data_IF_331100804238
#
_entry.id   IF_331100804238
#
_cell.length_a   1.000
_cell.length_b   1.000
_cell.length_c   1.000
_cell.angle_alpha   90.00
_cell.angle_beta   90.00
_cell.angle_gamma   90.00
#
_symmetry.space_group_name_H-M   'P 1'
#
loop_
_entity.id
_entity.type
_entity.pdbx_description
1 polymer ?
#
# COMPACT_ATOMS: atom_id res chain seq x y z
N UNK A 1 15.02 -8.86 5.46
CA UNK A 1 13.94 -7.83 6.30
C UNK A 1 12.92 -8.33 7.06
N UNK A 2 12.07 -8.28 8.13
CA UNK A 2 11.41 -9.47 8.93
C UNK A 2 10.13 -8.43 8.84
N UNK A 3 9.16 -9.07 8.67
CA UNK A 3 7.70 -7.86 8.47
C UNK A 3 7.62 -6.81 9.43
N UNK A 4 8.02 -7.55 11.03
CA UNK A 4 7.61 -6.54 11.86
C UNK A 4 8.77 -5.22 11.86
N UNK A 5 9.69 -5.49 11.69
CA UNK A 5 11.20 -4.30 11.24
C UNK A 5 10.67 -3.58 9.99
N UNK A 6 9.68 -3.78 8.75
CA UNK A 6 9.46 -3.07 8.06
C UNK A 6 8.11 -2.55 8.51
N UNK A 7 7.42 -2.76 8.75
CA UNK A 7 5.97 -2.18 9.78
C UNK A 7 6.97 -0.82 10.46
N UNK A 8 7.52 -1.20 11.20
CA UNK A 8 7.55 -0.89 12.12
C UNK A 8 8.68 0.62 11.48
N UNK A 9 9.40 0.30 10.47
CA UNK A 9 10.18 1.34 9.86
C UNK A 9 9.16 2.76 9.06
N UNK A 10 7.59 1.65 8.32
CA UNK A 10 6.92 2.44 7.50
C UNK A 10 6.40 3.29 8.44
N UNK A 11 5.86 2.59 10.10
CA UNK A 11 5.18 4.15 11.02
C UNK A 11 5.40 5.09 10.77
N UNK A 12 5.14 6.49 10.83
CA UNK A 12 5.00 7.63 10.88
C UNK A 12 4.19 8.29 9.67
N UNK A 13 4.37 9.95 9.76
CA UNK A 13 4.35 10.80 8.43
C UNK A 13 4.85 11.04 7.61
N UNK A 14 4.40 10.72 5.95
CA UNK A 14 5.58 11.17 4.79
C UNK A 14 4.83 11.44 4.07
N UNK A 15 5.60 12.27 3.19
CA UNK A 15 5.27 13.23 1.79
C UNK A 15 5.23 12.39 0.80
N UNK A 16 4.36 11.77 0.27
CA UNK A 16 4.84 11.36 -1.21
C UNK A 16 4.56 12.09 -2.32
N UNK A 17 5.46 11.87 -3.12
CA UNK A 17 5.01 12.47 -4.40
C UNK A 17 5.23 10.81 -5.33
N UNK A 18 3.94 11.13 -6.60
CA UNK A 18 3.86 9.61 -7.26
C UNK A 18 3.51 10.30 -8.85
N UNK A 19 4.33 9.69 -9.68
CA UNK A 19 3.95 9.80 -10.84
C UNK A 19 2.89 8.28 -11.64
N UNK A 20 2.44 8.65 -12.18
CA UNK A 20 1.59 7.34 -13.05
C UNK A 20 1.58 7.39 -14.43
N UNK A 21 1.52 6.12 -14.52
CA UNK A 21 1.21 6.05 -16.35
C UNK A 21 -0.08 4.92 -16.50
N UNK A 22 -0.90 5.97 -17.50
CA UNK A 22 -2.15 4.94 -17.73
C UNK A 22 -1.91 4.59 -19.21
N UNK A 23 -1.48 3.08 -19.66
CA UNK A 23 -0.63 3.06 -21.01
C UNK A 23 -1.95 2.89 -21.82
N UNK A 24 -3.34 2.33 -21.33
CA UNK A 24 -4.21 2.31 -22.23
C UNK A 24 -5.06 3.77 -22.92
N UNK A 25 -4.60 4.69 -21.86
CA UNK A 25 -4.98 5.92 -22.14
C UNK A 25 -4.17 7.05 -22.26
N UNK A 26 -2.95 6.56 -22.70
CA UNK A 26 -2.10 7.35 -22.97
C UNK A 26 -1.89 8.40 -21.60
N UNK A 27 -2.16 8.41 -20.64
CA UNK A 27 -2.43 9.45 -19.87
C UNK A 27 -1.16 9.52 -18.32
N UNK A 28 -0.97 10.49 -18.41
CA UNK A 28 -0.24 11.19 -17.08
C UNK A 28 -0.45 11.55 -15.82
N UNK A 29 -0.30 11.24 -14.99
CA UNK A 29 -0.79 11.94 -13.83
C UNK A 29 0.59 11.87 -12.77
N UNK A 30 0.27 12.63 -11.90
CA UNK A 30 1.31 13.53 -10.74
C UNK A 30 0.65 14.12 -9.37
N UNK A 31 1.21 13.35 -8.23
CA UNK A 31 0.38 13.33 -7.38
C UNK A 31 1.09 13.50 -5.87
N UNK A 32 0.59 14.87 -5.33
CA UNK A 32 1.54 14.68 -4.02
C UNK A 32 0.79 14.71 -2.93
N UNK A 33 1.14 13.60 -2.10
CA UNK A 33 -0.14 13.84 -0.80
C UNK A 33 0.92 13.69 0.69
N UNK A 34 0.71 13.84 1.67
CA UNK A 34 0.65 13.61 2.49
C UNK A 34 0.17 11.71 2.99
N UNK A 35 1.07 11.19 3.53
CA UNK A 35 0.73 10.03 4.30
C UNK A 35 1.23 9.89 5.86
N UNK A 36 0.10 8.99 6.62
CA UNK A 36 -0.04 8.55 7.94
C UNK A 36 -0.25 7.55 8.29
N UNK A 37 1.25 6.61 8.76
CA UNK A 37 1.33 5.27 8.99
C UNK A 37 1.04 5.08 10.64
N UNK A 38 0.19 4.35 11.03
CA UNK A 38 -0.25 4.06 12.68
C UNK A 38 -0.44 2.52 12.66
N UNK A 39 0.36 2.23 13.89
CA UNK A 39 0.13 0.88 14.76
C UNK A 39 -1.49 1.03 14.60
N UNK A 40 -2.13 -0.34 14.79
CA UNK A 40 -3.75 -0.35 15.05
C UNK A 40 -3.18 -1.53 16.24
N UNK A 41 -4.16 -2.20 17.02
CA UNK A 41 -4.07 -3.16 18.01
C UNK A 41 -4.57 -4.21 17.32
N UNK A 42 -4.42 -5.52 17.53
CA UNK A 42 -4.89 -6.60 16.91
C UNK A 42 -6.29 -6.93 17.32
N UNK A 43 -6.85 -6.51 18.68
CA UNK A 43 -8.25 -6.48 18.99
C UNK A 43 -9.29 -5.21 18.71
N UNK A 44 -8.46 -4.18 17.64
CA UNK A 44 -9.26 -3.42 17.36
C UNK A 44 -10.22 -3.89 16.51
N UNK A 45 -11.60 -3.29 16.49
CA UNK A 45 -13.01 -4.12 16.00
C UNK A 45 -12.66 -3.80 14.23
N UNK A 46 -12.29 -3.13 13.82
CA UNK A 46 -11.85 -3.11 12.11
C UNK A 46 -10.96 -4.39 11.72
N UNK A 47 -9.68 -4.66 12.70
CA UNK A 47 -8.95 -5.61 12.61
C UNK A 47 -9.93 -6.72 12.33
N UNK A 48 -10.50 -6.90 13.45
CA UNK A 48 -11.46 -8.09 13.88
C UNK A 48 -12.71 -7.89 12.79
N UNK A 49 -13.24 -7.15 12.17
CA UNK A 49 -14.36 -7.83 11.26
C UNK A 49 -13.35 -7.48 9.73
N UNK A 50 -12.49 -7.20 9.67
CA UNK A 50 -11.47 -7.84 8.07
C UNK A 50 -10.82 -9.37 8.46
N UNK A 51 -11.03 -9.56 9.85
CA UNK A 51 -10.56 -10.93 9.80
C UNK A 51 -11.44 -12.03 9.70
N UNK A 52 -12.82 -11.83 10.11
CA UNK A 52 -14.57 -12.20 9.82
C UNK A 52 -14.44 -13.09 8.28
N UNK A 53 -14.43 -12.23 7.67
CA UNK A 53 -14.59 -12.23 5.96
C UNK A 53 -13.34 -12.86 5.43
N UNK A 54 -12.40 -12.91 6.20
CA UNK A 54 -11.37 -13.81 6.02
C UNK A 54 -11.16 -15.38 5.89
N UNK A 55 -10.88 -16.08 4.73
CA UNK A 55 -11.24 -17.34 4.36
C UNK A 55 -10.05 -18.22 5.09
N UNK A 56 -9.04 -17.63 5.67
CA UNK A 56 -7.88 -18.63 6.13
C UNK A 56 -8.35 -19.04 7.22
N UNK A 57 -8.19 -20.23 8.03
CA UNK A 57 -8.28 -20.70 9.41
C UNK A 57 -6.97 -20.47 10.24
N UNK A 58 -7.63 -20.43 11.64
CA UNK A 58 -6.17 -20.45 12.34
C UNK A 58 -5.26 -18.89 11.56
N UNK A 59 -6.03 -17.82 11.11
CA UNK A 59 -5.32 -16.63 10.95
C UNK A 59 -4.57 -15.92 11.85
N UNK A 60 -3.63 -15.78 12.35
CA UNK A 60 -2.66 -14.96 13.39
C UNK A 60 -2.06 -13.90 12.64
N UNK A 61 -3.16 -12.78 12.70
CA UNK A 61 -2.66 -11.36 12.64
C UNK A 61 -1.16 -10.79 13.60
N UNK A 62 -0.53 -10.42 12.98
CA UNK A 62 0.65 -9.83 13.60
C UNK A 62 1.14 -8.12 12.67
N UNK A 63 1.32 -7.45 14.11
CA UNK A 63 1.50 -5.54 13.44
C UNK A 63 0.79 -4.99 12.43
N UNK A 64 -1.05 -5.28 12.56
CA UNK A 64 -1.53 -4.53 12.06
C UNK A 64 -1.59 -2.82 11.90
N UNK A 65 -1.79 -2.12 10.74
CA UNK A 65 -1.45 -0.59 10.39
C UNK A 65 -2.38 0.15 10.07
N UNK A 66 -2.31 1.15 10.19
CA UNK A 66 -3.65 1.99 9.71
C UNK A 66 -2.64 2.91 8.34
N UNK A 67 -3.19 3.17 6.99
CA UNK A 67 -2.36 4.04 6.19
C UNK A 67 -3.50 5.26 5.59
N UNK A 68 -3.68 6.01 5.79
CA UNK A 68 -4.50 7.26 5.51
C UNK A 68 -3.57 8.16 4.76
N UNK A 69 -4.43 8.70 3.63
CA UNK A 69 -3.72 9.48 2.40
C UNK A 69 -4.30 10.79 2.65
N UNK A 70 -4.04 11.53 2.05
CA UNK A 70 -4.41 13.41 2.00
C UNK A 70 -3.58 13.73 0.72
N UNK A 71 -3.98 14.28 -0.40
CA UNK A 71 -3.38 14.73 -1.66
C UNK A 71 -3.19 16.11 -1.36
N UNK A 72 -2.44 16.91 -1.45
CA UNK A 72 -1.75 18.25 -1.60
C UNK A 72 -2.96 19.30 -2.61
N UNK A 73 -3.30 19.80 -2.10
CA UNK A 73 -4.83 20.76 -2.84
C UNK A 73 -4.01 21.56 -3.65
N UNK A 74 -2.57 21.96 -3.46
CA UNK A 74 -2.22 23.69 -4.27
C UNK A 74 -2.34 23.48 -6.21
N UNK A 75 -2.90 21.96 -6.65
CA UNK A 75 -3.30 21.89 -7.85
C UNK A 75 -5.09 21.42 -7.61
N UNK A 76 -5.68 22.41 -8.01
CA UNK A 76 -6.88 21.72 -8.28
C UNK A 76 -6.96 20.76 -9.08
N UNK A 77 -7.40 19.69 -8.70
CA UNK A 77 -7.53 18.39 -9.65
C UNK A 77 -8.81 18.39 -10.78
N UNK A 78 -7.56 18.57 -12.11
CA UNK A 78 -8.65 18.65 -13.72
C UNK A 78 -10.00 17.90 -13.46
N UNK A 79 -10.50 17.05 -12.29
CA UNK A 79 -11.11 16.15 -12.35
C UNK A 79 -11.56 16.07 -10.85
N UNK A 80 -13.32 16.53 -10.89
CA UNK A 80 -13.92 16.72 -9.24
C UNK A 80 -13.89 15.37 -8.82
N UNK A 81 -14.11 13.80 -9.38
CA UNK A 81 -14.30 13.14 -9.20
C UNK A 81 -13.00 11.99 -8.30
N UNK A 82 -12.01 13.00 -8.81
CA UNK A 82 -10.68 12.60 -8.14
C UNK A 82 -10.65 12.35 -6.29
N UNK A 83 -10.23 11.19 -5.60
CA UNK A 83 -9.98 10.59 -4.18
C UNK A 83 -8.90 11.67 -3.80
N UNK A 84 -9.13 12.58 -2.91
CA UNK A 84 -8.29 13.43 -2.89
C UNK A 84 -7.59 12.45 -1.55
N UNK A 85 -8.73 11.90 -0.48
CA UNK A 85 -8.29 11.49 0.66
C UNK A 85 -9.08 9.89 1.07
N UNK A 86 -8.16 9.20 1.55
CA UNK A 86 -8.66 7.83 1.79
C UNK A 86 -8.01 7.38 3.58
N UNK A 87 -8.27 6.47 3.44
CA UNK A 87 -7.99 5.64 4.54
C UNK A 87 -8.27 4.17 4.34
N UNK A 88 -6.88 2.85 4.97
CA UNK A 88 -6.79 1.76 4.84
C UNK A 88 -6.73 1.10 5.99
N UNK A 89 -7.24 -0.44 6.35
CA UNK A 89 -6.33 -0.81 7.37
C UNK A 89 -5.67 -2.05 6.60
N UNK A 90 -4.16 -2.29 7.24
CA UNK A 90 -3.37 -3.56 6.91
C UNK A 90 -3.00 -4.07 7.97
N UNK A 91 -4.05 -5.61 7.77
CA UNK A 91 -3.74 -6.83 8.59
C UNK A 91 -2.95 -7.82 8.17
N UNK A 92 -1.26 -8.14 8.42
CA UNK A 92 -0.65 -9.08 7.58
C UNK A 92 -1.13 -9.98 8.79
N UNK A 93 -0.54 -11.25 7.84
CA UNK A 93 -1.15 -12.88 8.31
C UNK A 93 0.23 -13.55 8.09
N UNK A 94 0.94 -13.62 8.58
CA UNK A 94 2.62 -14.19 8.18
C UNK A 94 1.86 -16.04 7.98
N UNK A 95 2.86 -16.85 6.47
CA UNK A 95 2.99 -18.00 6.39
C UNK A 95 4.21 -18.34 6.57
N UNK A 96 5.30 -17.88 6.77
CA UNK A 96 6.61 -17.73 6.95
C UNK A 96 7.33 -16.70 7.31
N UNK A 97 8.46 -16.71 7.45
CA UNK A 97 9.45 -15.50 7.78
C UNK A 97 9.62 -14.18 6.97
N UNK A 98 9.14 -14.65 5.64
CA UNK A 98 9.60 -13.48 4.46
C UNK A 98 8.19 -13.73 3.43
N UNK A 99 7.64 -14.32 4.53
CA UNK A 99 6.03 -14.24 3.25
C UNK A 99 4.73 -14.44 3.91
N UNK A 100 3.45 -14.11 3.39
CA UNK A 100 2.49 -14.23 4.07
C UNK A 100 1.42 -13.87 3.19
N UNK A 101 0.30 -13.40 4.01
CA UNK A 101 -1.32 -12.87 3.22
C UNK A 101 -1.35 -11.51 3.63
N UNK A 102 -1.82 -10.07 3.36
CA UNK A 102 -2.14 -9.16 3.84
C UNK A 102 -3.39 -8.55 3.43
N UNK A 103 -4.11 -8.67 4.32
CA UNK A 103 -5.77 -8.36 4.12
C UNK A 103 -5.70 -6.84 4.56
N UNK A 104 -6.33 -5.97 3.28
CA UNK A 104 -6.69 -4.75 2.89
C UNK A 104 -7.86 -4.20 2.96
N UNK A 105 -8.52 -3.41 3.82
CA UNK A 105 -9.97 -2.99 3.80
C UNK A 105 -10.02 -2.13 3.32
N UNK A 106 -9.77 -1.45 2.03
CA UNK A 106 -9.81 -1.02 0.64
C UNK A 106 -8.74 -1.32 -0.44
N UNK A 107 -9.15 -2.13 -0.99
CA UNK A 107 -8.04 -2.11 -2.17
C UNK A 107 -7.13 -1.09 -2.92
N UNK A 108 -6.13 -1.27 -3.26
CA UNK A 108 -5.20 -0.53 -3.68
C UNK A 108 -6.02 0.44 -5.34
N UNK A 109 -6.32 -0.31 -6.22
CA UNK A 109 -7.23 -0.15 -7.31
C UNK A 109 -8.54 -0.05 -7.33
N UNK A 110 -8.90 -0.95 -6.36
CA UNK A 110 -10.61 -1.10 -6.37
C UNK A 110 -11.05 -0.88 -4.90
N UNK A 111 -12.16 -0.08 -4.90
CA UNK A 111 -12.92 -0.01 -3.48
C UNK A 111 -13.19 -1.19 -2.65
N UNK A 112 -12.86 -2.40 -2.87
CA UNK A 112 -13.29 -3.42 -2.06
C UNK A 112 -12.42 -3.63 -1.53
N UNK A 113 -12.64 -5.06 -0.19
CA UNK A 113 -11.80 -5.30 0.37
C UNK A 113 -10.35 -6.14 -0.66
N UNK A 114 -9.83 -6.45 -0.01
CA UNK A 114 -8.87 -6.98 -0.78
C UNK A 114 -7.57 -7.68 -0.25
N UNK A 115 -7.50 -9.42 -0.66
CA UNK A 115 -6.56 -10.23 -0.42
C UNK A 115 -4.93 -10.31 -0.92
N UNK A 116 -4.20 -9.82 -0.77
CA UNK A 116 -3.07 -10.06 -1.42
C UNK A 116 -1.64 -10.92 -0.82
N UNK A 117 -0.68 -11.45 -1.09
CA UNK A 117 -0.11 -12.28 -1.20
C UNK A 117 1.44 -11.35 -0.95
N UNK A 118 2.13 -11.26 -0.31
CA UNK A 118 3.30 -10.33 0.23
C UNK A 118 4.67 -11.61 -0.01
N UNK A 119 5.63 -11.01 -0.12
CA UNK A 119 6.94 -11.78 -0.25
C UNK A 119 8.52 -10.66 0.03
N UNK A 120 8.90 -10.83 1.14
CA UNK A 120 10.46 -10.08 0.89
C UNK A 120 11.60 -10.96 0.06
N UNK A 121 11.99 -10.13 -0.55
CA UNK A 121 13.27 -10.44 -1.03
C UNK A 121 14.17 -10.37 -0.36
N UNK A 122 15.71 -10.40 -0.89
CA UNK A 122 16.86 -10.84 -0.23
C UNK A 122 17.34 -9.59 -0.18
N UNK A 123 17.05 -8.36 -0.81
CA UNK A 123 17.24 -7.33 -0.95
C UNK A 123 16.76 -6.25 0.35
N UNK A 124 15.55 -6.57 0.83
CA UNK A 124 14.66 -6.03 2.26
C UNK A 124 13.74 -5.78 1.26
N UNK A 125 13.38 -5.75 -0.12
CA UNK A 125 12.29 -5.09 -1.13
C UNK A 125 10.94 -5.89 -0.42
N UNK A 126 10.03 -5.10 -0.04
CA UNK A 126 8.64 -5.86 0.16
C UNK A 126 7.75 -6.06 -0.97
N UNK A 127 7.45 -7.03 -1.96
CA UNK A 127 6.79 -7.27 -2.52
C UNK A 127 5.33 -7.54 -2.33
N UNK A 128 4.20 -6.75 -2.38
CA UNK A 128 2.89 -7.33 -3.08
C UNK A 128 1.95 -7.34 -3.98
N UNK A 129 0.85 -7.92 -4.02
CA UNK A 129 0.51 -8.89 -5.38
C UNK A 129 -1.08 -9.19 -5.04
N UNK A 130 -1.81 -8.61 -5.55
CA UNK A 130 -3.18 -8.09 -5.40
C UNK A 130 -4.02 -8.88 -6.47
N UNK A 131 -4.73 -9.68 -6.59
CA UNK A 131 -6.08 -10.05 -7.47
C UNK A 131 -7.24 -9.25 -7.37
N UNK A 132 -7.33 -8.58 -8.30
CA UNK A 132 -8.40 -7.97 -9.00
C UNK A 132 -9.57 -8.18 -9.67
N UNK A 133 -10.00 -9.16 -10.20
CA UNK A 133 -11.19 -9.85 -10.96
C UNK A 133 -10.28 -10.51 -12.09
N UNK A 134 -10.33 -9.73 -13.41
CA UNK A 134 -9.49 -9.82 -14.48
C UNK A 134 -7.96 -9.01 -14.51
N UNK A 135 -7.34 -8.05 -13.44
CA UNK A 135 -6.64 -7.70 -12.57
C UNK A 135 -5.63 -7.79 -11.96
N UNK A 136 -4.12 -7.50 -11.89
CA UNK A 136 -3.55 -8.30 -11.03
C UNK A 136 -2.88 -6.69 -10.65
N UNK A 137 -2.42 -6.23 -9.33
CA UNK A 137 -1.53 -5.26 -9.08
C UNK A 137 -0.32 -5.93 -8.32
N UNK A 138 1.05 -5.50 -8.75
CA UNK A 138 2.10 -6.17 -7.83
C UNK A 138 2.63 -4.29 -7.61
N UNK A 139 2.94 -4.16 -6.20
CA UNK A 139 3.68 -3.43 -5.56
C UNK A 139 5.18 -3.87 -5.45
N UNK A 140 5.80 -2.87 -5.26
CA UNK A 140 7.39 -3.56 -4.62
C UNK A 140 7.68 -1.96 -3.63
N UNK A 141 7.84 -2.20 -2.50
CA UNK A 141 8.24 -1.27 -1.62
C UNK A 141 9.45 -1.26 -1.27
N UNK A 142 10.39 -0.50 -0.72
CA UNK A 142 11.60 -0.54 -0.04
C UNK A 142 12.28 0.52 0.29
N UNK A 143 12.97 0.41 1.30
CA UNK A 143 13.78 1.95 2.16
C UNK A 143 15.01 2.24 0.99
N UNK A 144 15.24 3.46 0.93
CA UNK A 144 16.62 3.80 0.38
C UNK A 144 17.14 4.65 1.09
N UNK A 145 16.75 4.81 2.64
CA UNK A 145 17.39 5.19 3.67
C UNK A 145 16.29 4.82 4.53
N UNK A 146 16.64 5.43 6.27
CA UNK A 146 16.00 5.61 7.07
C UNK A 146 14.68 6.25 6.92
N UNK A 147 14.92 7.43 6.30
CA UNK A 147 13.90 8.58 5.87
C UNK A 147 13.16 8.73 4.53
N UNK A 148 13.43 7.72 3.67
CA UNK A 148 13.42 7.84 2.32
C UNK A 148 12.83 6.30 1.84
N UNK A 149 11.69 6.17 1.52
CA UNK A 149 10.94 4.87 1.06
C UNK A 149 10.11 5.47 -0.40
N UNK A 150 10.81 4.34 -1.24
CA UNK A 150 9.88 4.14 -2.58
C UNK A 150 9.22 2.99 -3.13
N UNK A 151 8.28 3.14 -3.36
CA UNK A 151 7.25 2.26 -4.14
C UNK A 151 7.16 2.65 -5.59
N UNK A 152 7.55 1.27 -6.11
CA UNK A 152 6.75 1.11 -7.79
C UNK A 152 5.72 0.55 -8.16
N UNK A 153 4.88 0.70 -8.59
CA UNK A 153 3.60 -0.35 -9.07
C UNK A 153 3.36 -0.66 -10.43
N UNK A 154 2.51 -1.76 -10.85
CA UNK A 154 2.41 -2.40 -11.98
C UNK A 154 1.10 -2.80 -12.11
N UNK A 155 -0.26 -2.37 -12.42
CA UNK A 155 -1.17 -2.98 -13.03
C UNK A 155 -1.04 -4.05 -14.77
N UNK A 156 -1.37 -4.89 -14.50
CA UNK A 156 -1.84 -5.75 -15.76
C UNK A 156 -3.43 -6.63 -15.87
N UNK A 157 -3.23 -6.73 -16.79
CA UNK A 157 -4.12 -8.19 -16.84
C UNK A 157 -3.74 -9.00 -16.73
N UNK A 158 -4.77 -10.17 -16.48
CA UNK A 158 -4.63 -11.57 -15.66
C UNK A 158 -4.40 -12.39 -16.88
N UNK A 159 -4.77 -12.12 -17.96
CA UNK A 159 -5.27 -13.31 -19.18
C UNK A 159 -3.90 -13.01 -19.93
N UNK A 160 -3.11 -12.04 -19.80
CA UNK A 160 -1.74 -11.95 -20.55
C UNK A 160 -0.79 -11.11 -19.68
N UNK A 161 0.51 -10.41 -20.52
CA UNK A 161 1.02 -9.16 -19.88
C UNK A 161 0.29 -7.74 -20.60
N UNK A 162 -0.98 -7.74 -20.65
CA UNK A 162 -0.86 -6.20 -21.26
C UNK A 162 -0.55 -5.47 -19.94
N UNK A 163 0.14 -4.62 -19.51
CA UNK A 163 0.35 -3.51 -19.01
C UNK A 163 -0.66 -2.56 -18.85
N UNK A 164 -1.64 -2.16 -17.99
CA UNK A 164 -2.44 -1.60 -17.96
C UNK A 164 -2.02 0.20 -17.14
N UNK A 165 -1.53 0.10 -16.19
CA UNK A 165 -0.77 0.90 -15.70
C UNK A 165 0.60 0.71 -14.89
N UNK A 166 1.51 1.86 -14.98
CA UNK A 166 2.72 1.94 -14.14
C UNK A 166 2.89 2.97 -13.21
N UNK A 167 2.98 3.05 -11.77
CA UNK A 167 3.45 3.96 -11.07
C UNK A 167 4.70 3.94 -10.37
N UNK A 168 4.89 5.54 -10.14
CA UNK A 168 6.50 5.37 -9.19
C UNK A 168 6.31 6.76 -8.42
N UNK A 169 6.85 5.82 -6.77
CA UNK A 169 6.49 7.06 -5.91
C UNK A 169 7.94 7.50 -4.87
N UNK A 170 8.13 8.32 -4.84
CA UNK A 170 9.26 8.73 -3.40
C UNK A 170 8.56 9.49 -2.60
N UNK A 171 9.14 8.77 -0.99
CA UNK A 171 7.89 9.19 -0.05
C UNK A 171 9.61 9.08 1.07
N UNK A 172 9.19 10.76 1.33
CA UNK A 172 9.98 11.35 2.45
C UNK A 172 9.70 11.51 3.68
N UNK A 173 10.15 10.88 4.77
CA UNK A 173 9.74 10.87 6.24
C UNK A 173 9.47 12.23 6.69
N UNK A 174 8.55 13.27 6.88
CA UNK A 174 8.53 13.99 8.09
C UNK A 174 9.09 13.70 9.28
N UNK A 175 10.03 14.66 9.71
CA UNK A 175 10.71 14.47 10.74
C UNK A 175 10.08 16.17 11.06
N UNK A 176 9.24 15.59 12.52
CA UNK A 176 8.59 16.68 13.02
C UNK A 176 9.61 17.23 13.81
N UNK A 177 9.68 18.92 13.45
CA UNK A 177 10.45 20.04 13.78
C UNK A 177 10.52 20.35 14.85
N UNK A 178 11.11 19.66 16.32
CA UNK A 178 10.83 20.21 17.94
C UNK A 178 10.80 21.90 17.27
N UNK A 179 9.76 22.38 17.75
CA UNK A 179 9.25 23.72 18.14
C UNK A 179 9.08 23.64 19.43
#
# INVERSE_FOLDING_TARGET
MQLESFVARSLGRWRSMRSGHSLAFQQFEDVRSSVLIESIEPQDPLVLNLLKDCTIRDAKPIHPFRMEWNAESDWEPDDPSAITAGSCILVPIPTDNRKGILLRSVGYAEAEQAVSNYTFLEDDTFILSTQYGQSIAEERIWFVSENVRCRSSVLRTSAGSGILQTSFASEIRRLDSFS
#
